data_IF_747016245464
#
_entry.id   IF_747016245464
#
_cell.length_a   1.000
_cell.length_b   1.000
_cell.length_c   1.000
_cell.angle_alpha   90.00
_cell.angle_beta   90.00
_cell.angle_gamma   90.00
#
_symmetry.space_group_name_H-M   'P 1'
#
loop_
_entity.id
_entity.type
_entity.pdbx_description
1 polymer ?
#
# COMPACT_ATOMS: atom_id res chain seq x y z
N UNK A 1 -6.68 -14.30 12.65
CA UNK A 1 -5.91 -12.95 12.30
C UNK A 1 -5.07 -13.47 12.48
N UNK A 2 -3.92 -13.12 11.00
CA UNK A 2 -2.46 -13.48 11.13
C UNK A 2 -1.63 -13.06 12.18
N UNK A 3 -1.12 -13.71 12.57
CA UNK A 3 -0.32 -13.02 13.90
C UNK A 3 0.41 -11.84 13.78
N UNK A 4 1.15 -11.06 13.18
CA UNK A 4 1.86 -10.45 12.38
C UNK A 4 0.79 -9.25 12.27
N UNK A 5 -0.51 -9.08 12.02
CA UNK A 5 -1.60 -7.98 11.62
C UNK A 5 -2.09 -8.10 13.16
N UNK A 6 -2.10 -9.43 13.92
CA UNK A 6 -2.59 -8.45 15.48
C UNK A 6 -1.26 -8.19 16.13
N UNK A 7 -0.17 -8.19 15.96
CA UNK A 7 0.62 -7.35 16.57
C UNK A 7 1.04 -6.26 15.93
N UNK A 8 0.71 -6.02 14.79
CA UNK A 8 0.67 -4.85 14.41
C UNK A 8 -0.39 -3.86 14.80
N UNK A 9 -1.76 -4.31 15.52
CA UNK A 9 -2.76 -3.95 16.23
C UNK A 9 -2.65 -3.87 17.62
N UNK A 10 -1.74 -4.61 18.40
CA UNK A 10 -1.75 -4.42 19.81
C UNK A 10 -0.25 -3.68 19.94
N UNK A 11 0.64 -3.30 19.35
CA UNK A 11 1.96 -2.75 19.29
C UNK A 11 1.23 -0.67 19.33
N UNK A 12 2.40 -0.59 20.43
CA UNK A 12 2.35 0.89 20.39
C UNK A 12 3.55 1.68 20.03
N UNK A 13 4.95 0.72 19.94
CA UNK A 13 6.65 1.28 19.63
C UNK A 13 6.26 1.17 17.72
N UNK A 14 5.49 0.66 17.19
CA UNK A 14 5.32 0.40 15.90
C UNK A 14 6.78 -0.73 15.17
N UNK A 15 7.38 -1.38 15.56
CA UNK A 15 7.97 -2.73 15.36
C UNK A 15 7.45 -3.38 14.54
N UNK A 16 5.94 -4.12 15.19
CA UNK A 16 5.13 -4.89 14.31
C UNK A 16 4.63 -4.46 13.19
N UNK A 17 4.76 -2.90 12.77
CA UNK A 17 4.47 -2.42 11.67
C UNK A 17 5.41 -2.17 10.60
N UNK A 18 6.80 -1.91 11.33
CA UNK A 18 8.09 -2.24 10.34
C UNK A 18 8.46 -3.20 10.12
N UNK A 19 8.24 -4.22 10.85
CA UNK A 19 8.17 -5.99 10.40
C UNK A 19 7.04 -6.12 8.79
N UNK A 20 6.01 -5.83 9.50
CA UNK A 20 5.33 -6.17 8.42
C UNK A 20 5.24 -5.03 7.17
N UNK A 21 5.73 -3.97 7.04
CA UNK A 21 6.17 -3.34 6.11
C UNK A 21 7.20 -4.00 5.23
N UNK A 22 7.96 -4.34 5.62
CA UNK A 22 9.21 -4.96 5.46
C UNK A 22 9.04 -6.24 5.32
N UNK A 23 8.21 -7.31 5.01
CA UNK A 23 7.80 -8.14 4.28
C UNK A 23 6.45 -8.23 3.25
N UNK A 24 5.72 -7.32 3.34
CA UNK A 24 4.77 -6.45 2.01
C UNK A 24 5.22 -5.61 1.38
N UNK A 25 6.37 -4.76 1.24
CA UNK A 25 6.47 -3.64 0.68
C UNK A 25 7.02 -3.89 -1.23
N UNK A 26 7.68 -5.10 -1.10
CA UNK A 26 7.69 -5.53 -2.74
C UNK A 26 6.24 -5.57 -3.50
N UNK A 27 5.65 -6.33 -2.50
CA UNK A 27 4.06 -6.38 -3.40
C UNK A 27 3.60 -5.26 -3.39
N UNK A 28 3.58 -4.52 -2.82
CA UNK A 28 3.09 -3.16 -3.41
C UNK A 28 3.93 -2.01 -4.25
N UNK A 29 4.62 -2.60 -3.95
CA UNK A 29 6.28 -1.83 -5.23
C UNK A 29 5.84 -2.15 -6.37
N UNK A 30 5.96 -3.56 -6.84
CA UNK A 30 5.33 -4.62 -7.65
C UNK A 30 4.41 -4.04 -8.48
N UNK A 31 3.26 -3.48 -7.76
CA UNK A 31 2.21 -3.68 -8.53
C UNK A 31 1.56 -2.18 -8.36
N UNK A 32 2.22 -1.01 -8.23
CA UNK A 32 2.36 -0.04 -8.15
C UNK A 32 2.93 0.49 -9.13
N UNK A 33 4.51 -0.42 -9.34
CA UNK A 33 5.49 0.46 -10.43
C UNK A 33 5.30 -0.27 -11.39
N UNK A 34 4.60 -1.59 -11.61
CA UNK A 34 3.60 -1.96 -12.68
C UNK A 34 2.95 -1.09 -13.97
N UNK A 35 1.79 -0.51 -12.63
CA UNK A 35 0.79 0.35 -13.76
C UNK A 35 1.79 2.23 -13.73
N UNK A 36 2.43 2.72 -13.19
CA UNK A 36 2.85 3.81 -13.23
C UNK A 36 4.36 4.02 -14.27
N UNK A 37 5.12 2.95 -14.47
CA UNK A 37 6.31 2.84 -15.66
C UNK A 37 5.28 2.50 -16.51
N UNK A 38 4.62 1.43 -16.57
CA UNK A 38 3.70 1.60 -17.83
C UNK A 38 3.10 2.33 -18.08
N UNK A 39 2.54 3.07 -18.05
CA UNK A 39 2.57 4.98 -17.90
C UNK A 39 3.11 6.20 -18.30
N UNK A 40 4.73 5.73 -18.51
CA UNK A 40 5.36 7.05 -18.76
C UNK A 40 6.15 7.31 -17.03
N UNK A 41 5.69 7.28 -16.15
CA UNK A 41 5.91 7.68 -14.75
C UNK A 41 7.19 7.50 -14.79
N UNK A 42 8.29 8.48 -13.09
CA UNK A 42 9.21 7.43 -13.28
C UNK A 42 8.92 6.80 -11.62
N UNK A 43 10.31 6.22 -11.25
CA UNK A 43 10.71 5.49 -10.15
C UNK A 43 10.47 6.31 -8.82
N UNK A 44 10.73 7.59 -8.90
CA UNK A 44 10.06 8.63 -7.44
C UNK A 44 8.59 8.87 -7.85
N UNK A 45 8.25 8.82 -8.79
CA UNK A 45 6.39 8.55 -8.37
C UNK A 45 6.05 7.25 -7.90
N UNK A 46 6.67 6.04 -8.51
CA UNK A 46 6.33 5.16 -7.69
C UNK A 46 6.37 4.90 -6.08
N UNK A 47 7.84 5.57 -5.63
CA UNK A 47 8.09 5.48 -4.28
C UNK A 47 6.97 6.25 -3.27
N UNK A 48 6.66 7.47 -4.00
CA UNK A 48 5.60 8.81 -3.67
C UNK A 48 4.51 7.75 -3.27
N UNK A 49 4.02 7.27 -4.52
CA UNK A 49 2.80 5.96 -4.27
C UNK A 49 2.61 5.41 -2.98
N UNK A 50 4.29 4.58 -3.45
CA UNK A 50 4.01 3.40 -2.20
C UNK A 50 4.41 4.31 -0.75
N UNK A 51 4.82 5.00 -0.59
CA UNK A 51 4.92 5.82 0.85
C UNK A 51 3.73 6.15 1.51
N UNK A 52 2.75 6.52 0.62
CA UNK A 52 1.08 6.88 0.50
C UNK A 52 0.32 6.27 0.81
N UNK A 53 0.31 5.11 0.58
CA UNK A 53 0.14 3.45 0.76
C UNK A 53 0.81 3.58 2.67
N UNK A 54 1.63 3.20 2.86
CA UNK A 54 2.34 3.19 4.05
C UNK A 54 1.95 3.82 4.99
N UNK A 55 1.73 5.40 4.94
CA UNK A 55 1.29 6.40 5.60
C UNK A 55 -0.60 5.95 5.81
N UNK A 56 -1.35 5.60 4.91
CA UNK A 56 -2.73 5.45 4.91
C UNK A 56 -2.78 4.28 5.09
N UNK A 57 -2.43 3.17 5.34
CA UNK A 57 -2.45 1.90 6.08
C UNK A 57 -2.11 1.73 7.44
N UNK A 58 -1.48 3.06 8.18
CA UNK A 58 -1.10 3.03 9.55
C UNK A 58 -1.85 4.29 10.28
N UNK A 59 -2.15 4.79 9.73
CA UNK A 59 -2.99 5.93 10.11
C UNK A 59 -4.56 5.90 10.83
N UNK A 60 -5.01 6.64 11.21
CA UNK A 60 -6.38 5.89 12.40
C UNK A 60 -6.06 5.15 13.07
N UNK A 61 -4.98 4.43 13.91
CA UNK A 61 -4.86 2.94 14.35
C UNK A 61 -5.06 1.88 13.64
N UNK A 62 -4.38 2.07 12.20
CA UNK A 62 -4.10 0.81 11.56
C UNK A 62 -5.75 0.68 11.21
N UNK A 63 -6.88 1.61 11.16
CA UNK A 63 -8.13 1.08 10.81
C UNK A 63 -8.63 0.43 9.54
N UNK A 64 -7.72 0.88 8.27
CA UNK A 64 -7.94 -0.32 6.92
C UNK A 64 -7.51 -1.87 7.28
N UNK A 65 -6.34 -1.66 7.90
CA UNK A 65 -5.74 -3.11 8.50
C UNK A 65 -7.07 -3.65 8.98
N UNK A 66 -7.76 -3.38 10.11
CA UNK A 66 -8.44 -3.90 10.95
C UNK A 66 -10.13 -4.27 9.79
N UNK A 67 -10.00 -3.81 8.81
CA UNK A 67 -11.32 -4.43 7.55
C UNK A 67 -10.89 -5.61 6.87
N UNK A 68 -9.42 -6.11 6.63
CA UNK A 68 -8.93 -7.15 6.41
C UNK A 68 -9.51 -8.26 6.84
N UNK A 69 -10.33 -9.18 6.38
CA UNK A 69 -11.04 -10.62 6.71
C UNK A 69 -10.57 -11.72 6.27
N UNK A 70 -8.81 -11.67 5.35
CA UNK A 70 -8.64 -12.71 5.10
C UNK A 70 -7.70 -13.92 6.20
N UNK A 71 -7.60 -15.21 5.92
CA UNK A 71 -7.17 -16.04 6.78
C UNK A 71 -5.38 -16.36 7.14
N UNK A 72 -5.26 -16.04 5.67
CA UNK A 72 -3.50 -16.02 5.93
C UNK A 72 -2.74 -14.88 4.79
N UNK A 73 -1.50 -15.36 4.25
CA UNK A 73 -0.44 -14.34 4.02
C UNK A 73 -0.67 -14.57 2.61
N UNK A 74 -0.87 -15.48 1.94
CA UNK A 74 -1.42 -15.21 0.29
C UNK A 74 -2.83 -13.76 0.23
N UNK A 75 -4.11 -14.53 0.92
CA UNK A 75 -5.21 -13.52 0.85
C UNK A 75 -4.28 -12.23 1.44
N UNK A 76 -3.30 -11.99 2.12
CA UNK A 76 -3.07 -10.45 2.66
C UNK A 76 -2.51 -10.06 1.64
N UNK A 77 -1.53 -10.63 1.43
CA UNK A 77 -0.74 -10.18 -0.28
C UNK A 77 -1.55 -9.75 -1.19
N UNK A 78 -2.51 -10.54 -1.68
CA UNK A 78 -3.48 -10.20 -2.71
C UNK A 78 -4.49 -9.09 -2.55
N UNK A 79 -4.71 -8.64 -0.84
CA UNK A 79 -5.16 -7.76 -0.75
C UNK A 79 -4.51 -6.37 -0.94
N UNK A 80 -2.96 -6.47 0.04
CA UNK A 80 -2.49 -5.06 -0.55
C UNK A 80 -1.83 -4.88 -1.79
N UNK A 81 -1.64 -6.10 -2.89
CA UNK A 81 -1.90 -5.84 -4.35
C UNK A 81 -3.03 -4.66 -4.95
N UNK A 82 -3.78 -5.42 -3.96
CA UNK A 82 -5.40 -4.86 -4.62
C UNK A 82 -5.44 -3.31 -4.33
N UNK A 83 -4.83 -3.01 -3.38
CA UNK A 83 -4.63 -1.37 -2.73
C UNK A 83 -3.21 -0.83 -3.35
N UNK A 84 -2.44 -1.21 -3.83
CA UNK A 84 -1.18 -1.07 -4.29
C UNK A 84 -1.73 -0.49 -6.35
N UNK A 85 -2.84 -1.18 -6.55
CA UNK A 85 -3.38 -1.16 -7.67
C UNK A 85 -4.33 0.06 -8.06
N UNK A 86 -5.10 -0.02 -6.60
CA UNK A 86 -5.78 1.34 -6.71
C UNK A 86 -5.32 2.61 -6.69
N UNK A 87 -4.69 2.41 -5.30
CA UNK A 87 -3.91 3.92 -5.49
C UNK A 87 -2.83 4.62 -6.64
N UNK A 88 -2.36 3.38 -7.47
CA UNK A 88 -2.06 3.78 -8.61
C UNK A 88 -2.80 4.40 -9.87
N UNK A 89 -3.60 3.68 -9.57
CA UNK A 89 -5.10 3.73 -10.51
C UNK A 89 -5.31 5.20 -9.93
N UNK A 90 -5.89 5.61 -8.67
CA UNK A 90 -6.55 6.91 -7.96
C UNK A 90 -5.36 8.01 -8.84
N UNK A 91 -3.75 7.60 -8.24
CA UNK A 91 -3.06 8.67 -8.49
C UNK A 91 -2.73 9.20 -9.93
N UNK A 92 -2.80 7.80 -10.79
CA UNK A 92 -2.91 8.27 -12.48
C UNK A 92 -3.92 9.35 -12.64
N UNK A 93 -5.21 8.99 -12.17
CA UNK A 93 -6.15 9.96 -12.30
C UNK A 93 -6.38 11.36 -11.85
N UNK A 94 -6.07 11.31 -10.88
CA UNK A 94 -5.66 12.78 -10.59
C UNK A 94 -4.77 13.55 -11.36
N UNK A 95 -3.29 12.84 -11.25
CA UNK A 95 -2.31 13.49 -12.68
C UNK A 95 -2.83 13.74 -14.05
N UNK A 96 -3.67 13.38 -14.73
CA UNK A 96 -4.35 13.43 -15.71
C UNK A 96 -4.69 14.43 -15.73
N UNK A 97 -6.10 14.46 -14.55
CA UNK A 97 -6.51 15.73 -13.97
C UNK A 97 -6.26 16.69 -14.45
N UNK A 98 -4.74 16.96 -13.56
CA UNK A 98 -3.80 18.20 -13.56
C UNK A 98 -3.47 18.59 -14.87
N UNK A 99 -2.80 17.53 -15.60
CA UNK A 99 -2.56 17.85 -17.14
C UNK A 99 -3.23 18.37 -18.23
N UNK A 100 -4.63 18.12 -18.14
CA UNK A 100 -5.73 18.57 -18.57
C UNK A 100 -6.07 20.26 -18.66
N UNK A 101 -5.71 20.07 -17.00
CA UNK A 101 -6.48 21.55 -16.66
C UNK A 101 -5.17 23.24 -16.91
N UNK A 102 -3.76 22.31 -17.38
CA UNK A 102 -2.87 23.34 -17.72
C UNK A 102 -2.67 23.36 -19.06
#
# INVERSE_FOLDING_TARGET
MIDLLRRCLEDDDGEAWHEFWTIFQEVVLGSVGKLLLSAGYRRDDVDDVTMDIYVRLAESHYRRLKTFRGSDLSQLSHWLRRIGVNSARDWLRANLKHRIRQ
#
